data_IF_510215364351
#
_entry.id   IF_510215364351
#
_cell.length_a   1.000
_cell.length_b   1.000
_cell.length_c   1.000
_cell.angle_alpha   90.00
_cell.angle_beta   90.00
_cell.angle_gamma   90.00
#
_symmetry.space_group_name_H-M   'P 1'
#
loop_
_entity.id
_entity.type
_entity.pdbx_description
1 polymer ?
#
# COMPACT_ATOMS: atom_id res chain seq x y z
N UNK A 1 -3.96 4.31 -11.86
CA UNK A 1 -4.61 3.31 -10.98
C UNK A 1 -4.89 2.09 -11.35
N UNK A 2 -4.43 0.69 -10.74
CA UNK A 2 -4.59 -0.49 -11.37
C UNK A 2 -5.51 -0.49 -10.00
N UNK A 3 -6.91 -1.28 -10.65
CA UNK A 3 -7.65 -2.25 -9.20
C UNK A 3 -6.71 -2.62 -7.84
N UNK A 4 -7.07 -2.18 -6.94
CA UNK A 4 -6.73 -3.24 -5.31
C UNK A 4 -6.13 -4.30 -5.66
N UNK A 5 -4.81 -4.64 -4.94
CA UNK A 5 -4.56 -5.91 -4.94
C UNK A 5 -5.11 -6.61 -3.72
N UNK A 6 -5.80 -7.74 -3.66
CA UNK A 6 -5.90 -8.13 -2.23
C UNK A 6 -4.83 -9.34 -1.84
N UNK A 7 -3.99 -9.22 -0.87
CA UNK A 7 -2.80 -10.31 -0.82
C UNK A 7 -3.57 -11.67 0.63
N UNK A 8 -2.85 -12.70 0.73
CA UNK A 8 -3.29 -13.73 1.59
C UNK A 8 -3.49 -13.06 2.96
N UNK A 9 -3.26 -11.85 3.49
CA UNK A 9 -4.05 -11.59 4.97
C UNK A 9 -5.04 -10.70 4.63
N UNK A 10 -5.64 -10.43 3.19
CA UNK A 10 -6.55 -9.71 3.31
C UNK A 10 -6.63 -8.15 3.11
N UNK A 11 -5.13 -8.03 2.95
CA UNK A 11 -4.39 -6.08 2.99
C UNK A 11 -4.70 -5.90 1.34
N UNK A 12 -5.42 -4.82 1.49
CA UNK A 12 -5.78 -4.18 0.29
C UNK A 12 -4.38 -2.84 0.30
N UNK A 13 -3.87 -3.41 -1.16
CA UNK A 13 -2.09 -2.88 -1.58
C UNK A 13 -3.00 -1.78 -3.01
N UNK A 14 -2.32 -0.20 -2.99
CA UNK A 14 -2.53 0.19 -3.78
C UNK A 14 -0.88 0.12 -5.25
N UNK A 15 -1.85 -0.64 -6.21
CA UNK A 15 -1.03 -1.01 -7.16
C UNK A 15 -0.42 0.13 -8.25
N UNK A 16 0.99 0.24 -8.84
CA UNK A 16 0.92 0.77 -9.82
C UNK A 16 2.35 0.14 -10.97
N UNK A 17 2.03 0.69 -12.47
CA UNK A 17 2.86 0.37 -13.48
C UNK A 17 3.74 1.60 -13.56
N UNK A 18 4.96 1.28 -12.72
CA UNK A 18 6.24 2.55 -13.40
C UNK A 18 7.22 1.68 -14.45
N UNK A 19 7.52 2.26 -15.49
CA UNK A 19 7.98 2.11 -16.93
C UNK A 19 9.19 3.08 -16.97
N UNK A 20 10.49 2.56 -17.25
CA UNK A 20 11.82 2.61 -17.72
C UNK A 20 12.16 2.20 -18.78
N UNK A 21 12.62 2.97 -19.66
CA UNK A 21 12.63 2.22 -21.36
C UNK A 21 12.38 0.87 -21.90
N UNK A 22 12.94 0.13 -21.51
CA UNK A 22 12.32 -1.67 -21.70
C UNK A 22 12.01 -1.75 -19.93
N UNK A 23 12.74 -1.61 -18.82
CA UNK A 23 12.13 -1.87 -17.69
C UNK A 23 10.98 -1.31 -16.96
N UNK A 24 10.28 -2.88 -16.68
CA UNK A 24 8.94 -2.07 -16.06
C UNK A 24 8.31 -2.86 -14.89
N UNK A 25 8.22 -2.55 -13.97
CA UNK A 25 8.36 -2.70 -12.14
C UNK A 25 5.89 -3.02 -12.00
N UNK A 26 5.70 -3.46 -11.38
CA UNK A 26 4.70 -3.61 -10.82
C UNK A 26 5.18 -2.91 -8.98
N UNK A 27 5.10 -2.12 -8.69
CA UNK A 27 5.06 -1.34 -7.22
C UNK A 27 3.86 -0.97 -6.85
N UNK A 28 3.89 -2.07 -5.54
CA UNK A 28 2.42 -1.72 -4.32
C UNK A 28 2.80 -1.49 -3.46
N UNK A 29 2.23 -0.76 -3.02
CA UNK A 29 1.90 0.49 -1.78
C UNK A 29 1.38 0.10 -0.50
N UNK A 30 1.22 -0.04 0.07
CA UNK A 30 0.57 0.12 1.81
C UNK A 30 0.66 0.55 2.56
N UNK A 31 0.16 1.23 3.63
CA UNK A 31 0.31 1.75 5.02
C UNK A 31 0.03 0.45 5.82
N UNK A 32 0.08 -0.04 6.81
CA UNK A 32 -0.49 -1.24 7.92
C UNK A 32 0.08 -0.43 9.29
N UNK A 33 -0.82 -1.11 10.42
CA UNK A 33 -0.35 -1.23 11.89
C UNK A 33 -0.39 -2.84 12.31
N UNK A 34 -0.01 -2.31 13.69
CA UNK A 34 0.08 -3.65 14.32
C UNK A 34 -1.09 -4.76 14.77
N UNK A 35 -2.11 -3.84 14.07
CA UNK A 35 -3.55 -4.52 14.67
C UNK A 35 -4.46 -4.68 13.48
N UNK A 36 -3.78 -4.89 12.09
CA UNK A 36 -4.15 -5.67 11.33
C UNK A 36 -4.69 -4.73 10.25
N UNK A 37 -4.55 -3.08 10.80
CA UNK A 37 -5.64 -2.32 10.04
C UNK A 37 -4.41 -2.15 8.57
N UNK A 38 -5.02 -1.61 7.32
CA UNK A 38 -4.53 -1.29 6.29
C UNK A 38 -5.33 -0.65 5.46
N UNK A 39 -4.25 0.37 4.70
CA UNK A 39 -4.54 1.54 3.71
C UNK A 39 -3.91 1.49 2.79
N UNK A 40 -4.94 1.61 1.92
CA UNK A 40 -3.69 1.37 -0.26
C UNK A 40 -3.53 2.40 -0.08
N UNK A 41 -3.75 3.91 0.31
CA UNK A 41 -3.64 5.22 0.62
C UNK A 41 -3.18 6.31 1.47
N UNK A 42 -2.27 7.71 1.46
CA UNK A 42 -1.46 7.76 2.82
C UNK A 42 -2.95 8.85 2.89
N UNK A 43 -3.99 9.09 2.13
CA UNK A 43 -4.84 9.63 2.50
C UNK A 43 -6.30 9.46 3.55
N UNK A 44 -6.25 8.24 3.52
CA UNK A 44 -7.04 7.24 4.36
C UNK A 44 -6.76 6.63 5.90
N UNK A 45 -4.90 6.55 5.74
CA UNK A 45 -4.55 6.58 6.58
C UNK A 45 -4.39 7.58 7.93
N UNK A 46 -3.98 8.70 6.97
CA UNK A 46 -3.74 10.45 7.42
C UNK A 46 -5.12 10.59 8.44
N UNK A 47 -6.24 10.31 7.85
CA UNK A 47 -7.92 11.08 8.92
C UNK A 47 -7.75 9.93 9.75
N UNK A 48 -7.64 8.55 9.59
CA UNK A 48 -7.51 7.66 10.60
C UNK A 48 -6.39 8.12 11.83
N UNK A 49 -5.55 8.56 11.60
CA UNK A 49 -4.73 9.13 12.66
C UNK A 49 -4.85 10.06 13.28
N UNK A 50 -5.59 11.29 12.46
CA UNK A 50 -5.59 12.56 13.34
C UNK A 50 -7.19 12.13 13.93
N UNK A 51 -7.61 11.94 13.52
CA UNK A 51 -9.16 11.34 14.12
C UNK A 51 -9.29 9.91 15.28
N UNK A 52 -7.87 9.43 15.80
CA UNK A 52 -7.44 8.52 16.61
C UNK A 52 -8.39 7.47 16.69
N UNK A 53 -8.33 6.86 15.15
CA UNK A 53 -8.74 6.10 15.08
C UNK A 53 -7.58 4.38 14.83
N UNK A 54 -6.70 5.17 14.60
CA UNK A 54 -5.35 3.85 14.94
C UNK A 54 -4.79 4.50 15.44
N UNK A 55 -3.57 3.80 16.53
CA UNK A 55 -2.87 4.23 17.29
C UNK A 55 -1.53 3.46 16.34
N UNK A 56 -0.56 4.14 16.45
CA UNK A 56 0.73 3.77 15.91
C UNK A 56 1.59 2.74 16.71
N UNK A 57 2.56 2.08 16.68
CA UNK A 57 3.40 2.16 15.43
C UNK A 57 2.46 1.55 13.83
N UNK A 58 2.80 2.66 13.08
CA UNK A 58 2.82 2.13 11.59
C UNK A 58 3.49 1.78 10.77
N UNK A 59 3.97 0.87 9.52
CA UNK A 59 4.56 0.89 8.43
C UNK A 59 4.15 1.60 7.36
N UNK A 60 4.82 2.00 6.66
CA UNK A 60 4.52 2.12 5.25
C UNK A 60 5.53 1.20 3.70
N UNK A 61 4.83 0.33 3.47
CA UNK A 61 5.62 -0.85 2.62
C UNK A 61 5.27 -0.42 1.08
N UNK A 62 6.51 -0.41 0.22
CA UNK A 62 6.52 -0.19 -1.34
C UNK A 62 7.47 -1.92 -1.34
N UNK A 63 6.88 -2.59 -2.09
CA UNK A 63 7.42 -3.65 -2.68
C UNK A 63 7.00 -3.09 -4.54
N UNK A 64 8.60 -3.55 -5.00
CA UNK A 64 8.77 -3.17 -6.58
C UNK A 64 9.41 -4.77 -7.22
N UNK A 65 8.69 -5.35 -8.10
CA UNK A 65 8.64 -6.22 -8.80
C UNK A 65 8.95 -6.18 -10.69
N UNK A 66 9.62 -6.48 -10.91
CA UNK A 66 9.91 -7.14 -12.31
C UNK A 66 8.98 -7.21 -12.83
N UNK A 67 8.31 -6.98 -14.08
CA UNK A 67 7.01 -7.59 -15.01
C UNK A 67 8.41 -8.36 -15.92
N UNK A 68 8.39 -9.77 -16.12
CA UNK A 68 9.16 -9.89 -17.24
C UNK A 68 7.72 -10.57 -18.26
#
# INVERSE_FOLDING_TARGET
>A
PRPLQIDREQHSWGCFLAIRESEKLQVCEIISDEFGNSWSDTSSWYWNAILSRTVGPWWATTVAEEIS
#
